data_IF_096158640767
#
_entry.id   IF_096158640767
#
_cell.length_a   1.000
_cell.length_b   1.000
_cell.length_c   1.000
_cell.angle_alpha   90.00
_cell.angle_beta   90.00
_cell.angle_gamma   90.00
#
_symmetry.space_group_name_H-M   'P 1'
#
loop_
_entity.id
_entity.type
_entity.pdbx_description
1 polymer ?
#
# COMPACT_ATOMS: atom_id res chain seq x y z
N UNK A 1 73.19 27.09 72.50
CA UNK A 1 71.58 26.25 72.75
C UNK A 1 70.85 26.61 71.90
N UNK A 2 70.62 25.62 70.75
CA UNK A 2 68.91 24.77 70.99
C UNK A 2 68.28 25.04 70.29
N UNK A 3 67.58 24.82 69.24
CA UNK A 3 67.12 23.58 67.85
C UNK A 3 66.07 23.75 67.17
N UNK A 4 66.06 23.09 66.43
CA UNK A 4 65.02 22.65 66.14
C UNK A 4 63.91 23.96 65.12
N UNK A 5 62.85 23.08 64.32
CA UNK A 5 62.26 22.17 63.36
C UNK A 5 61.72 22.40 62.41
N UNK A 6 61.15 22.64 61.51
CA UNK A 6 60.30 21.82 60.46
C UNK A 6 59.02 22.47 59.63
N UNK A 7 59.12 22.42 58.41
CA UNK A 7 58.30 22.60 57.47
C UNK A 7 56.79 22.33 57.70
N UNK A 8 56.01 22.83 56.73
CA UNK A 8 55.24 22.52 56.06
C UNK A 8 54.79 22.62 54.95
N UNK A 9 55.26 22.20 52.99
CA UNK A 9 54.35 22.26 52.22
C UNK A 9 52.82 22.06 52.87
N UNK A 10 51.86 22.48 51.60
CA UNK A 10 50.81 21.77 51.33
C UNK A 10 50.24 22.22 50.29
N UNK A 11 50.08 21.41 49.31
CA UNK A 11 49.27 21.21 47.76
C UNK A 11 47.98 20.99 47.68
N UNK A 12 46.87 21.08 46.96
CA UNK A 12 45.53 20.99 47.44
C UNK A 12 44.93 19.36 46.79
N UNK A 13 44.67 18.42 47.42
CA UNK A 13 44.05 17.33 46.68
C UNK A 13 42.66 17.31 45.80
N UNK A 14 42.75 16.52 44.95
CA UNK A 14 42.07 16.31 43.96
C UNK A 14 40.78 15.06 44.45
N UNK A 15 39.48 15.32 44.54
CA UNK A 15 38.89 14.14 45.40
C UNK A 15 38.39 13.66 44.30
N UNK A 16 38.95 12.34 44.09
CA UNK A 16 38.58 10.84 43.66
C UNK A 16 36.61 10.83 44.06
N UNK A 17 35.74 10.29 42.93
CA UNK A 17 34.42 9.87 42.87
C UNK A 17 33.48 9.58 41.83
N UNK A 18 33.57 9.17 41.31
CA UNK A 18 32.69 8.70 39.77
C UNK A 18 32.90 7.93 38.73
N UNK A 19 33.57 6.80 39.73
CA UNK A 19 33.70 5.37 38.36
C UNK A 19 33.14 4.03 38.87
N UNK A 20 32.82 4.47 40.21
CA UNK A 20 31.80 3.26 41.29
C UNK A 20 30.21 3.36 40.62
N UNK A 21 29.55 4.11 40.26
CA UNK A 21 28.05 4.25 39.54
C UNK A 21 28.59 3.75 38.12
N UNK A 22 29.44 3.80 37.09
CA UNK A 22 29.03 3.64 36.06
C UNK A 22 29.59 2.11 35.86
N UNK A 23 30.07 1.32 36.66
CA UNK A 23 30.01 -0.09 36.43
C UNK A 23 29.26 -0.48 37.22
N UNK A 24 27.93 -0.38 37.56
CA UNK A 24 26.88 -0.88 38.26
C UNK A 24 25.32 -0.84 37.18
N UNK A 25 25.41 0.25 36.03
CA UNK A 25 24.47 0.26 35.02
C UNK A 25 25.13 -0.45 33.77
N UNK A 26 26.15 -0.40 33.89
CA UNK A 26 26.33 -1.44 32.49
C UNK A 26 26.30 -2.62 32.59
N UNK A 27 26.11 -3.17 33.61
CA UNK A 27 25.91 -4.68 33.84
C UNK A 27 24.05 -5.51 33.64
N UNK A 28 23.14 -3.85 34.24
CA UNK A 28 22.10 -4.10 34.12
C UNK A 28 21.17 -4.75 32.58
N UNK A 29 22.02 -3.78 31.50
CA UNK A 29 21.62 -3.46 30.08
C UNK A 29 22.35 -5.18 29.69
N UNK A 30 23.09 -5.91 30.06
CA UNK A 30 23.83 -7.01 29.52
C UNK A 30 22.98 -8.16 29.84
N UNK A 31 22.47 -8.48 31.21
CA UNK A 31 21.21 -9.08 31.30
C UNK A 31 19.67 -9.15 30.87
N UNK A 32 19.54 -7.89 30.54
CA UNK A 32 18.23 -7.87 29.49
C UNK A 32 18.67 -7.92 28.14
N UNK A 33 19.57 -8.31 27.53
CA UNK A 33 19.67 -8.82 25.96
C UNK A 33 19.92 -10.49 26.05
N UNK A 34 20.41 -10.56 26.78
CA UNK A 34 20.77 -12.29 27.16
C UNK A 34 19.05 -12.65 27.12
N UNK A 35 18.13 -12.48 27.77
CA UNK A 35 16.85 -12.65 27.91
C UNK A 35 16.17 -12.70 26.70
N UNK A 36 16.52 -11.74 26.28
CA UNK A 36 15.59 -11.24 24.76
C UNK A 36 16.19 -12.52 24.26
N UNK A 37 17.53 -13.08 23.61
CA UNK A 37 18.01 -13.73 22.52
C UNK A 37 17.62 -14.94 22.68
N UNK A 38 16.99 -15.37 24.33
CA UNK A 38 16.58 -16.79 24.61
C UNK A 38 15.04 -16.85 23.84
N UNK A 39 14.26 -16.30 23.66
CA UNK A 39 12.97 -16.18 23.86
C UNK A 39 12.98 -16.11 22.24
N UNK A 40 13.44 -15.90 21.09
CA UNK A 40 13.40 -15.82 19.97
C UNK A 40 13.78 -16.92 19.26
N UNK A 41 14.14 -18.27 20.05
CA UNK A 41 14.54 -19.65 19.25
C UNK A 41 13.66 -20.55 19.87
N UNK A 42 12.52 -20.23 20.76
CA UNK A 42 11.34 -21.13 21.25
C UNK A 42 9.90 -20.84 20.24
N UNK A 43 10.42 -20.77 19.33
CA UNK A 43 8.87 -20.81 18.10
C UNK A 43 9.10 -22.22 17.38
N UNK A 44 7.96 -22.83 17.26
CA UNK A 44 8.03 -24.42 16.65
C UNK A 44 7.76 -24.38 15.46
N UNK A 45 8.32 -24.47 14.47
CA UNK A 45 7.86 -24.60 13.13
C UNK A 45 6.29 -25.45 13.09
N UNK A 46 5.15 -24.49 12.09
CA UNK A 46 4.34 -25.20 11.57
C UNK A 46 4.40 -26.17 10.81
N UNK A 47 3.98 -27.43 10.48
CA UNK A 47 4.10 -28.44 9.72
C UNK A 47 3.38 -27.89 8.31
N UNK A 48 3.86 -28.24 7.01
CA UNK A 48 3.22 -27.81 5.98
C UNK A 48 2.52 -29.27 5.84
N UNK A 49 0.78 -28.62 5.32
CA UNK A 49 -0.18 -29.98 5.25
C UNK A 49 0.15 -30.51 3.60
N UNK A 50 -0.09 -31.86 3.64
CA UNK A 50 0.43 -32.68 2.54
C UNK A 50 -0.35 -32.69 1.30
N UNK A 51 0.34 -32.81 0.11
CA UNK A 51 -0.37 -32.47 -1.21
C UNK A 51 -1.51 -33.53 -1.69
N UNK A 52 -2.43 -32.69 -2.23
CA UNK A 52 -3.39 -33.71 -3.25
C UNK A 52 -2.98 -33.55 -4.45
N UNK A 53 -2.66 -35.05 -4.71
CA UNK A 53 -2.49 -35.45 -6.00
C UNK A 53 -3.23 -35.00 -7.16
N UNK A 54 -2.67 -35.26 -8.04
CA UNK A 54 -3.32 -34.57 -9.88
C UNK A 54 -3.53 -36.60 -10.15
N UNK A 55 -5.15 -36.72 -10.65
CA UNK A 55 -5.31 -38.19 -11.47
C UNK A 55 -5.91 -37.74 -12.74
N UNK A 56 -5.29 -37.14 -13.89
CA UNK A 56 -5.96 -37.76 -15.37
C UNK A 56 -7.07 -38.83 -15.56
N UNK A 57 -7.82 -38.80 -16.49
CA UNK A 57 -7.59 -38.25 -17.84
C UNK A 57 -9.19 -38.88 -18.04
N UNK A 58 -9.53 -38.41 -19.34
CA UNK A 58 -10.64 -38.62 -20.40
C UNK A 58 -11.95 -38.79 -19.79
N UNK A 59 -13.51 -38.28 -20.71
CA UNK A 59 -13.38 -39.05 -22.32
C UNK A 59 -14.31 -37.10 -22.90
N UNK A 60 -14.11 -37.02 -23.77
CA UNK A 60 -14.90 -36.37 -24.99
C UNK A 60 -16.17 -37.29 -25.29
N UNK A 61 -17.51 -36.64 -25.49
CA UNK A 61 -17.99 -37.16 -27.21
C UNK A 61 -18.95 -35.84 -27.43
N UNK A 62 -18.39 -35.43 -28.52
CA UNK A 62 -19.41 -35.39 -29.60
C UNK A 62 -20.16 -34.49 -30.02
N UNK A 63 -19.82 -33.62 -30.54
CA UNK A 63 -20.87 -32.65 -31.14
C UNK A 63 -22.25 -33.21 -32.04
N UNK A 64 -23.67 -32.51 -32.12
CA UNK A 64 -24.45 -32.57 -33.31
C UNK A 64 -24.13 -31.23 -34.04
N UNK A 65 -24.45 -31.37 -35.11
CA UNK A 65 -24.82 -31.13 -35.92
C UNK A 65 -25.15 -30.16 -36.46
N UNK A 66 -25.76 -29.07 -37.26
CA UNK A 66 -27.04 -28.11 -38.03
C UNK A 66 -27.67 -28.97 -38.18
N UNK A 67 -28.55 -27.90 -37.80
CA UNK A 67 -30.18 -28.31 -39.03
C UNK A 67 -30.78 -26.88 -39.03
N UNK A 68 -30.93 -26.00 -40.41
CA UNK A 68 -31.68 -24.95 -40.51
C UNK A 68 -32.81 -25.08 -40.22
N UNK A 69 -33.96 -23.51 -40.33
CA UNK A 69 -35.15 -23.54 -40.12
C UNK A 69 -35.60 -22.89 -41.51
N UNK A 70 -36.48 -24.06 -42.16
CA UNK A 70 -37.75 -23.39 -43.10
C UNK A 70 -38.76 -22.83 -42.43
N UNK A 71 -38.81 -22.12 -43.46
CA UNK A 71 -40.55 -20.91 -43.29
C UNK A 71 -41.95 -21.47 -43.89
N UNK A 72 -42.77 -21.74 -43.35
CA UNK A 72 -44.29 -21.52 -43.79
C UNK A 72 -45.16 -21.33 -42.62
N UNK A 73 -46.02 -21.12 -42.05
CA UNK A 73 -47.19 -20.19 -43.42
C UNK A 73 -48.49 -19.93 -41.88
N UNK A 74 -48.56 -18.87 -43.24
CA UNK A 74 -49.49 -17.53 -42.51
C UNK A 74 -51.28 -17.96 -42.44
N UNK A 75 -51.82 -17.51 -42.00
CA UNK A 75 -53.57 -17.78 -42.14
C UNK A 75 -54.20 -17.60 -41.19
N UNK A 76 -55.86 -16.75 -41.30
CA UNK A 76 -55.89 -15.19 -40.73
C UNK A 76 -56.93 -15.12 -39.52
N UNK A 77 -57.26 -13.82 -39.26
CA UNK A 77 -57.94 -12.90 -38.15
C UNK A 77 -59.23 -13.25 -39.19
N UNK A 78 -60.87 -13.21 -38.74
CA UNK A 78 -61.48 -12.36 -38.93
C UNK A 78 -61.90 -10.97 -38.28
N UNK A 79 -61.47 -9.97 -39.05
CA UNK A 79 -62.46 -8.90 -39.03
C UNK A 79 -63.80 -8.71 -38.98
N UNK A 80 -64.55 -7.81 -38.53
CA UNK A 80 -65.79 -7.91 -38.63
C UNK A 80 -66.34 -6.42 -38.83
N UNK A 81 -67.28 -6.52 -39.90
CA UNK A 81 -67.89 -5.89 -40.91
C UNK A 81 -69.50 -5.92 -40.84
N UNK A 82 -70.28 -4.22 -41.49
CA UNK A 82 -71.57 -4.41 -40.65
C UNK A 82 -72.25 -3.88 -41.64
N UNK A 83 -73.61 -3.28 -41.05
CA UNK A 83 -74.33 -2.62 -41.53
C UNK A 83 -75.57 -3.61 -42.96
N UNK A 84 -76.79 -3.36 -42.75
CA UNK A 84 -77.89 -2.05 -42.64
C UNK A 84 -79.52 -2.39 -42.30
N UNK A 85 -80.95 -1.96 -42.02
CA UNK A 85 -82.09 -2.27 -41.78
C UNK A 85 -83.15 -2.53 -42.41
N UNK A 86 -84.37 -2.20 -42.23
CA UNK A 86 -85.34 -2.99 -42.75
C UNK A 86 -85.59 -1.94 -43.64
N UNK A 87 -86.75 -1.73 -44.97
CA UNK A 87 -88.24 -1.55 -44.27
C UNK A 87 -89.03 -2.28 -45.59
N UNK A 88 -90.04 -3.16 -45.04
CA UNK A 88 -91.31 -2.32 -46.37
C UNK A 88 -93.10 -3.23 -45.83
N UNK A 89 -93.92 -2.23 -45.45
CA UNK A 89 -95.17 -2.99 -45.14
C UNK A 89 -95.71 -3.01 -46.16
N UNK A 90 -96.51 -3.96 -46.60
CA UNK A 90 -98.08 -4.12 -46.68
C UNK A 90 -99.48 -4.66 -46.47
N UNK A 91 -100.05 -3.49 -46.11
CA UNK A 91 -101.32 -3.97 -45.64
C UNK A 91 -102.26 -4.51 -46.80
N UNK A 92 -102.90 -5.74 -45.95
CA UNK A 92 -104.05 -5.99 -46.57
C UNK A 92 -105.21 -6.34 -45.64
N UNK A 93 -106.78 -5.85 -45.64
CA UNK A 93 -107.63 -5.58 -44.76
C UNK A 93 -108.44 -7.01 -44.54
N UNK A 94 -108.91 -7.18 -43.41
CA UNK A 94 -110.05 -7.50 -43.22
C UNK A 94 -110.99 -8.71 -43.95
N UNK A 95 -111.25 -9.26 -43.52
CA UNK A 95 -112.54 -10.44 -43.35
C UNK A 95 -112.64 -10.79 -42.09
N UNK A 96 -114.46 -10.98 -41.27
CA UNK A 96 -114.54 -11.36 -39.94
C UNK A 96 -114.31 -12.86 -39.78
N UNK A 97 -114.24 -12.81 -38.67
CA UNK A 97 -114.83 -14.02 -37.90
C UNK A 97 -115.04 -15.02 -37.85
N UNK A 98 -114.56 -16.48 -37.51
CA UNK A 98 -115.05 -17.17 -36.48
C UNK A 98 -114.37 -17.79 -35.30
N UNK A 99 -114.69 -17.17 -34.24
CA UNK A 99 -114.33 -18.13 -32.84
C UNK A 99 -114.49 -19.26 -33.00
N UNK A 100 -113.18 -20.52 -32.66
CA UNK A 100 -113.44 -21.49 -31.70
C UNK A 100 -112.57 -21.62 -30.83
N UNK A 101 -113.09 -22.25 -29.71
CA UNK A 101 -112.78 -22.68 -28.78
C UNK A 101 -111.14 -22.89 -27.99
N UNK A 102 -111.20 -22.74 -26.80
CA UNK A 102 -109.84 -22.78 -25.66
C UNK A 102 -109.05 -24.55 -26.01
N UNK A 103 -107.86 -23.95 -26.80
CA UNK A 103 -106.56 -24.70 -26.74
C UNK A 103 -106.45 -24.78 -24.79
N UNK A 104 -106.58 -26.24 -24.83
CA UNK A 104 -105.98 -27.21 -23.45
C UNK A 104 -104.74 -26.39 -23.19
N UNK A 105 -104.26 -25.62 -22.09
CA UNK A 105 -103.07 -25.18 -21.44
C UNK A 105 -102.58 -26.37 -21.31
N UNK A 106 -100.88 -26.77 -21.79
CA UNK A 106 -99.95 -28.28 -22.04
C UNK A 106 -100.03 -27.99 -19.82
N UNK A 107 -100.27 -29.04 -19.87
CA UNK A 107 -100.15 -29.63 -18.15
C UNK A 107 -98.80 -28.87 -17.74
N UNK A 108 -99.00 -28.07 -17.07
CA UNK A 108 -97.59 -28.34 -16.61
C UNK A 108 -96.43 -28.69 -16.44
N UNK A 109 -95.37 -28.33 -16.25
CA UNK A 109 -94.37 -29.36 -15.78
C UNK A 109 -94.27 -30.49 -14.93
N UNK A 110 -94.32 -31.42 -14.56
CA UNK A 110 -94.51 -32.57 -13.53
C UNK A 110 -93.07 -31.66 -12.66
N UNK A 111 -93.69 -31.42 -10.99
CA UNK A 111 -92.86 -30.98 -10.22
C UNK A 111 -91.61 -31.79 -9.41
N UNK A 112 -91.85 -33.33 -9.73
CA UNK A 112 -90.38 -34.15 -9.49
C UNK A 112 -89.92 -34.54 -10.80
N UNK A 113 -89.89 -34.23 -11.67
CA UNK A 113 -89.11 -33.77 -13.36
C UNK A 113 -88.37 -32.33 -12.67
N UNK A 114 -88.76 -31.38 -12.80
CA UNK A 114 -88.17 -30.22 -12.39
C UNK A 114 -87.52 -30.37 -11.27
N UNK A 115 -87.85 -30.80 -10.12
CA UNK A 115 -86.62 -30.94 -9.09
C UNK A 115 -85.16 -31.92 -9.34
N UNK A 116 -85.99 -32.86 -10.35
CA UNK A 116 -84.61 -33.77 -10.72
C UNK A 116 -83.74 -32.64 -11.45
N UNK A 117 -84.18 -31.99 -12.62
CA UNK A 117 -83.52 -31.33 -13.58
C UNK A 117 -82.73 -30.43 -12.44
N UNK A 118 -83.35 -29.36 -11.68
CA UNK A 118 -82.62 -28.35 -10.77
C UNK A 118 -81.68 -29.42 -9.95
N UNK A 119 -81.56 -30.30 -9.32
CA UNK A 119 -80.32 -30.97 -9.14
C UNK A 119 -79.11 -31.76 -9.26
N UNK A 120 -79.69 -31.79 -11.07
CA UNK A 120 -78.68 -31.99 -12.28
C UNK A 120 -78.23 -31.39 -12.58
N UNK A 121 -78.68 -30.07 -12.53
CA UNK A 121 -77.85 -28.46 -13.09
C UNK A 121 -77.47 -27.94 -11.66
N UNK A 122 -77.53 -28.39 -10.37
CA UNK A 122 -76.76 -27.62 -9.32
C UNK A 122 -75.55 -28.96 -9.14
N UNK A 123 -75.41 -30.10 -9.72
CA UNK A 123 -74.42 -30.66 -9.30
C UNK A 123 -73.81 -30.88 -10.90
N UNK A 124 -74.25 -30.39 -11.68
CA UNK A 124 -73.38 -30.04 -13.23
C UNK A 124 -72.70 -28.32 -12.80
N UNK A 125 -73.22 -27.70 -12.22
CA UNK A 125 -72.68 -26.49 -11.48
C UNK A 125 -71.45 -26.40 -10.67
N UNK A 126 -71.35 -27.10 -9.50
CA UNK A 126 -70.83 -27.63 -8.74
C UNK A 126 -69.36 -28.55 -9.49
N UNK A 127 -69.74 -29.57 -9.96
CA UNK A 127 -68.85 -30.18 -10.91
C UNK A 127 -67.99 -29.10 -12.03
N UNK A 128 -68.41 -27.92 -12.38
CA UNK A 128 -68.20 -27.26 -13.52
C UNK A 128 -67.11 -26.07 -12.45
N UNK A 129 -67.19 -25.70 -11.38
CA UNK A 129 -66.50 -25.26 -10.59
C UNK A 129 -65.57 -25.63 -9.88
N UNK A 130 -65.35 -26.73 -9.69
CA UNK A 130 -64.32 -27.79 -9.06
C UNK A 130 -63.35 -28.10 -9.98
N UNK A 131 -64.04 -27.93 -11.53
CA UNK A 131 -63.04 -28.18 -12.68
C UNK A 131 -62.34 -26.87 -12.86
N UNK A 132 -62.88 -25.57 -13.05
CA UNK A 132 -62.12 -24.28 -13.01
C UNK A 132 -61.22 -24.08 -11.69
N UNK A 133 -61.51 -24.49 -10.46
CA UNK A 133 -60.97 -24.18 -9.41
C UNK A 133 -59.30 -25.12 -9.78
N UNK A 134 -59.91 -26.26 -10.32
CA UNK A 134 -58.58 -26.77 -10.48
C UNK A 134 -57.78 -26.66 -11.42
N UNK A 135 -58.09 -26.08 -12.39
CA UNK A 135 -57.42 -25.37 -13.84
C UNK A 135 -56.65 -24.09 -12.81
N UNK A 136 -57.11 -23.54 -12.44
CA UNK A 136 -56.82 -22.17 -11.59
C UNK A 136 -55.28 -22.58 -11.16
N UNK A 137 -55.50 -23.40 -10.16
CA UNK A 137 -54.27 -24.21 -9.36
C UNK A 137 -53.18 -24.82 -9.96
N UNK A 138 -53.40 -25.39 -11.07
CA UNK A 138 -52.56 -26.01 -12.36
C UNK A 138 -51.98 -24.67 -12.95
N UNK A 139 -52.74 -24.24 -13.56
CA UNK A 139 -52.09 -22.84 -14.07
C UNK A 139 -51.33 -22.12 -13.41
N UNK A 140 -51.56 -21.49 -11.90
CA UNK A 140 -50.60 -21.03 -11.33
C UNK A 140 -49.19 -21.85 -10.96
N UNK A 141 -49.76 -22.90 -10.68
CA UNK A 141 -48.09 -24.08 -10.05
C UNK A 141 -47.59 -24.29 -12.11
N UNK A 142 -47.66 -23.80 -13.01
CA UNK A 142 -47.42 -24.09 -14.18
C UNK A 142 -46.27 -22.94 -13.81
N UNK A 143 -47.16 -21.77 -13.88
CA UNK A 143 -46.62 -20.43 -13.59
C UNK A 143 -45.40 -20.31 -13.00
N UNK A 144 -45.55 -20.78 -11.67
CA UNK A 144 -44.59 -21.09 -10.50
C UNK A 144 -43.25 -21.64 -11.17
N UNK A 145 -43.63 -22.49 -11.65
CA UNK A 145 -42.20 -23.54 -12.16
C UNK A 145 -41.88 -23.08 -13.36
N UNK A 146 -42.60 -22.36 -14.57
CA UNK A 146 -41.91 -21.66 -15.26
C UNK A 146 -41.03 -20.35 -15.31
N UNK A 147 -41.37 -19.96 -13.73
CA UNK A 147 -40.64 -18.85 -13.10
C UNK A 147 -39.39 -19.25 -12.18
N UNK A 148 -39.67 -20.70 -12.01
CA UNK A 148 -37.93 -21.59 -11.10
C UNK A 148 -37.43 -21.09 -12.70
N UNK A 149 -37.99 -22.24 -13.13
CA UNK A 149 -36.94 -22.53 -14.40
C UNK A 149 -36.30 -21.26 -15.08
N UNK A 150 -36.78 -20.49 -15.25
CA UNK A 150 -36.41 -18.93 -15.60
C UNK A 150 -35.16 -18.37 -14.59
N UNK A 151 -35.42 -18.74 -13.67
CA UNK A 151 -33.89 -17.99 -12.63
C UNK A 151 -32.92 -18.95 -12.38
N UNK A 152 -33.41 -20.21 -12.43
CA UNK A 152 -32.25 -21.69 -12.58
C UNK A 152 -31.48 -21.24 -13.82
N UNK A 153 -31.82 -20.91 -15.42
CA UNK A 153 -31.19 -20.43 -15.71
C UNK A 153 -30.26 -19.29 -16.08
N UNK A 154 -30.95 -18.39 -15.01
CA UNK A 154 -29.96 -17.26 -15.05
C UNK A 154 -28.66 -17.95 -14.09
N UNK A 155 -29.33 -18.57 -12.96
CA UNK A 155 -28.47 -18.87 -12.18
C UNK A 155 -26.93 -19.81 -13.20
N UNK A 156 -27.32 -20.14 -13.22
CA UNK A 156 -25.94 -20.95 -14.52
C UNK A 156 -25.78 -19.79 -15.48
N UNK A 157 -26.50 -18.80 -15.95
CA UNK A 157 -25.36 -18.51 -17.02
C UNK A 157 -24.56 -17.53 -15.89
N UNK A 158 -25.11 -16.71 -14.98
CA UNK A 158 -24.18 -16.09 -14.02
C UNK A 158 -22.84 -16.72 -13.30
N UNK A 159 -23.17 -18.07 -12.93
CA UNK A 159 -21.82 -19.14 -12.71
C UNK A 159 -21.36 -19.72 -14.19
N UNK A 160 -21.80 -19.40 -14.89
CA UNK A 160 -20.97 -19.75 -16.29
C UNK A 160 -19.68 -18.70 -16.32
N UNK A 161 -20.48 -17.40 -16.17
CA UNK A 161 -19.53 -15.97 -16.49
C UNK A 161 -18.97 -16.13 -15.53
N UNK A 162 -19.27 -16.41 -13.89
CA UNK A 162 -18.03 -16.02 -13.18
C UNK A 162 -16.47 -17.20 -13.68
N UNK A 163 -17.14 -18.06 -13.77
CA UNK A 163 -15.75 -19.57 -14.11
C UNK A 163 -15.21 -19.05 -15.18
N UNK A 164 -15.41 -18.23 -16.28
CA UNK A 164 -14.67 -17.89 -17.39
C UNK A 164 -14.27 -16.96 -16.80
N UNK A 165 -14.64 -15.40 -16.58
CA UNK A 165 -13.57 -14.76 -15.95
C UNK A 165 -12.67 -14.98 -14.51
N UNK A 166 -12.97 -16.17 -13.63
CA UNK A 166 -11.53 -16.74 -12.93
C UNK A 166 -10.75 -17.51 -14.14
N UNK A 167 -11.35 -18.26 -14.85
CA UNK A 167 -10.25 -18.77 -15.75
C UNK A 167 -9.71 -18.11 -16.43
N UNK A 168 -10.02 -16.84 -17.20
CA UNK A 168 -9.17 -15.65 -17.73
C UNK A 168 -8.36 -14.70 -16.86
N UNK A 169 -8.50 -15.04 -15.19
CA UNK A 169 -7.66 -14.69 -14.06
C UNK A 169 -6.43 -15.23 -14.12
N UNK A 170 -6.29 -16.59 -14.28
CA UNK A 170 -5.72 -17.46 -13.65
C UNK A 170 -5.01 -17.77 -14.80
N UNK A 171 -5.51 -17.74 -16.04
CA UNK A 171 -4.50 -17.52 -18.01
C UNK A 171 -3.59 -16.42 -17.59
N UNK A 172 -3.81 -15.41 -17.22
CA UNK A 172 -3.46 -13.90 -16.91
C UNK A 172 -2.41 -13.68 -15.80
N UNK A 173 -3.17 -14.71 -14.56
CA UNK A 173 -1.50 -14.62 -13.74
C UNK A 173 -0.12 -15.39 -14.05
N UNK A 174 -0.91 -16.68 -14.66
CA UNK A 174 -0.15 -17.59 -15.25
C UNK A 174 0.99 -17.21 -16.33
N UNK A 175 0.68 -16.08 -16.76
CA UNK A 175 1.06 -15.56 -18.17
C UNK A 175 2.54 -14.65 -17.57
N UNK A 176 1.82 -13.50 -16.63
CA UNK A 176 2.96 -12.42 -15.78
C UNK A 176 3.93 -13.82 -14.67
N UNK A 177 3.59 -14.59 -14.55
CA UNK A 177 4.56 -16.10 -13.56
C UNK A 177 5.52 -15.76 -14.87
N UNK A 178 5.15 -16.48 -15.94
CA UNK A 178 6.07 -16.99 -16.98
C UNK A 178 6.91 -15.58 -17.72
N UNK A 179 6.52 -14.89 -17.90
CA UNK A 179 7.07 -13.39 -18.22
C UNK A 179 8.29 -13.12 -17.15
N UNK A 180 7.61 -12.86 -15.68
CA UNK A 180 8.70 -12.29 -14.86
C UNK A 180 10.11 -13.92 -14.52
N UNK A 181 9.51 -14.93 -14.72
CA UNK A 181 10.97 -16.34 -14.80
C UNK A 181 11.62 -15.77 -15.79
N UNK A 182 11.07 -15.10 -16.87
CA UNK A 182 12.55 -15.00 -18.11
C UNK A 182 13.26 -13.76 -18.36
N UNK A 183 12.15 -12.95 -17.17
CA UNK A 183 13.30 -11.73 -16.92
C UNK A 183 14.49 -12.18 -15.52
N UNK A 184 14.15 -13.08 -14.72
CA UNK A 184 14.83 -13.67 -14.10
C UNK A 184 15.78 -14.21 -14.60
N UNK A 185 15.42 -15.14 -15.72
CA UNK A 185 16.44 -15.89 -16.27
C UNK A 185 17.83 -15.21 -17.06
N UNK A 186 16.87 -13.65 -17.51
CA UNK A 186 18.05 -12.65 -18.73
C UNK A 186 18.75 -11.57 -17.47
N UNK A 187 18.04 -11.37 -16.40
CA UNK A 187 19.01 -10.86 -15.35
C UNK A 187 20.15 -11.49 -15.03
N UNK A 188 19.90 -12.65 -14.49
CA UNK A 188 21.10 -13.92 -14.24
C UNK A 188 22.11 -14.40 -15.03
N UNK A 189 21.73 -13.93 -16.65
CA UNK A 189 22.76 -14.33 -17.69
C UNK A 189 23.54 -12.78 -17.86
N UNK A 190 22.51 -12.05 -17.92
CA UNK A 190 23.47 -10.73 -17.60
C UNK A 190 24.47 -10.68 -15.87
N UNK A 191 24.10 -11.03 -14.93
CA UNK A 191 24.59 -11.20 -13.73
C UNK A 191 26.34 -12.45 -14.39
N UNK A 192 25.96 -13.29 -14.57
CA UNK A 192 26.68 -14.39 -14.99
C UNK A 192 28.21 -13.51 -16.53
N UNK A 193 27.51 -12.85 -17.16
CA UNK A 193 28.16 -12.16 -18.12
C UNK A 193 29.11 -10.93 -17.84
N UNK A 194 28.45 -10.46 -17.06
CA UNK A 194 29.48 -8.77 -15.75
C UNK A 194 30.39 -9.89 -14.69
N UNK A 195 29.89 -11.18 -14.47
CA UNK A 195 31.11 -11.86 -13.77
C UNK A 195 32.35 -12.09 -14.50
N UNK A 196 31.85 -13.15 -15.55
CA UNK A 196 33.05 -13.43 -16.93
C UNK A 196 33.66 -11.81 -17.39
N UNK A 197 33.20 -11.28 -17.19
CA UNK A 197 34.11 -10.26 -18.18
C UNK A 197 34.98 -9.99 -17.58
N UNK A 198 36.14 -9.39 -18.11
CA UNK A 198 37.46 -9.55 -17.33
C UNK A 198 37.25 -7.82 -16.86
N UNK A 199 38.21 -7.66 -15.87
CA UNK A 199 37.35 -6.53 -14.76
C UNK A 199 38.33 -5.91 -15.59
N UNK A 200 38.22 -4.97 -15.94
CA UNK A 200 39.49 -3.98 -16.25
C UNK A 200 39.93 -3.40 -14.85
N UNK A 201 41.66 -4.02 -15.02
CA UNK A 201 42.74 -3.73 -14.03
C UNK A 201 42.99 -1.87 -14.68
N UNK A 202 42.47 -1.20 -14.41
CA UNK A 202 42.79 -0.21 -13.78
C UNK A 202 43.94 -0.39 -12.74
N UNK A 203 45.28 0.03 -13.11
CA UNK A 203 46.27 -0.24 -12.25
C UNK A 203 45.76 0.19 -10.53
N UNK A 204 45.63 -0.89 -10.14
CA UNK A 204 45.87 -0.40 -8.71
C UNK A 204 47.12 0.16 -8.45
N UNK A 205 46.78 1.30 -8.09
CA UNK A 205 47.88 2.19 -7.44
C UNK A 205 47.51 1.02 -5.79
N UNK A 206 48.22 0.58 -5.28
CA UNK A 206 48.37 -0.63 -4.52
C UNK A 206 48.69 0.24 -3.30
N UNK A 207 48.02 0.92 -2.81
CA UNK A 207 48.05 1.63 -1.37
C UNK A 207 46.40 1.06 -0.56
N UNK A 208 46.47 -0.08 -0.60
CA UNK A 208 45.48 -0.05 0.84
C UNK A 208 43.84 -0.20 0.38
N UNK A 209 43.47 -1.83 0.40
CA UNK A 209 42.26 -2.19 0.05
C UNK A 209 41.95 -1.65 1.70
N UNK A 210 41.31 -0.53 1.90
CA UNK A 210 40.49 -0.14 3.07
C UNK A 210 39.43 -0.95 3.68
N UNK A 211 39.67 -1.90 4.54
CA UNK A 211 38.68 -2.05 5.58
C UNK A 211 37.65 -1.54 5.91
N UNK A 212 36.12 -1.08 5.36
CA UNK A 212 35.39 -0.07 5.82
C UNK A 212 34.96 -0.18 7.77
N UNK A 213 36.17 0.74 8.09
CA UNK A 213 35.66 0.92 9.59
C UNK A 213 34.88 1.90 9.87
N UNK A 214 33.66 1.33 11.14
CA UNK A 214 32.89 1.94 11.60
C UNK A 214 33.14 3.92 12.13
N UNK A 215 32.83 4.56 11.61
CA UNK A 215 34.06 5.72 12.20
C UNK A 215 33.24 6.18 13.43
N UNK A 216 34.21 6.13 14.41
CA UNK A 216 34.18 6.44 15.53
C UNK A 216 34.60 8.32 16.03
N UNK A 217 35.05 8.56 14.72
CA UNK A 217 35.40 10.38 14.92
C UNK A 217 34.50 11.15 14.86
N UNK A 218 35.15 12.18 14.53
CA UNK A 218 33.96 14.07 14.13
C UNK A 218 33.89 13.57 12.93
N UNK A 219 32.85 13.78 12.33
CA UNK A 219 32.30 13.93 10.94
C UNK A 219 32.50 15.54 10.24
N UNK A 220 32.78 15.54 9.29
CA UNK A 220 32.75 16.76 8.80
C UNK A 220 32.08 16.69 7.42
N UNK A 221 31.47 17.69 7.28
CA UNK A 221 30.41 17.71 6.10
C UNK A 221 30.75 18.73 5.00
N UNK A 222 30.91 18.08 4.14
CA UNK A 222 30.96 19.12 2.59
C UNK A 222 30.37 18.58 1.41
N UNK A 223 29.83 19.70 0.56
CA UNK A 223 28.47 19.00 -0.26
C UNK A 223 29.79 19.31 -1.69
N UNK A 224 29.54 18.76 -2.97
CA UNK A 224 30.24 18.11 -3.75
C UNK A 224 29.38 18.53 -4.86
N UNK A 225 29.04 19.72 -5.83
CA UNK A 225 28.15 20.15 -6.82
C UNK A 225 28.89 21.39 -7.75
N UNK A 226 28.57 21.19 -8.71
CA UNK A 226 29.14 21.99 -10.22
C UNK A 226 30.89 22.39 -10.44
N UNK A 227 31.44 21.08 -10.10
CA UNK A 227 32.81 21.60 -9.91
C UNK A 227 33.67 22.65 -8.52
N UNK A 228 32.34 22.47 -7.21
CA UNK A 228 32.59 22.98 -6.33
C UNK A 228 32.89 22.05 -5.67
N UNK A 229 33.79 22.61 -4.29
CA UNK A 229 33.08 22.07 -2.99
C UNK A 229 32.72 23.19 -2.14
N UNK A 230 31.68 23.18 -0.77
CA UNK A 230 31.27 23.45 0.43
C UNK A 230 30.82 23.26 1.44
N UNK A 231 31.36 23.86 2.53
CA UNK A 231 31.48 23.36 3.79
C UNK A 231 30.43 23.10 4.67
N UNK A 232 29.56 21.80 4.74
CA UNK A 232 28.62 22.39 5.84
C UNK A 232 28.71 22.21 7.01
N UNK A 233 28.06 23.21 8.17
CA UNK A 233 28.52 22.99 9.48
C UNK A 233 27.43 22.60 9.64
N UNK A 234 27.06 20.95 9.73
CA UNK A 234 25.80 19.87 10.10
C UNK A 234 25.95 20.12 11.71
N UNK A 235 26.55 20.37 12.58
CA UNK A 235 26.78 20.21 13.84
C UNK A 235 25.97 21.42 14.75
N UNK A 236 26.35 22.53 13.93
CA UNK A 236 26.11 23.95 14.63
C UNK A 236 24.75 24.12 14.01
N UNK A 237 24.33 23.47 12.77
CA UNK A 237 22.97 23.65 12.23
C UNK A 237 22.01 22.70 12.81
N UNK A 238 21.82 21.45 13.56
CA UNK A 238 21.30 21.20 14.40
C UNK A 238 21.38 21.36 15.44
N UNK A 239 22.91 21.76 16.39
CA UNK A 239 22.33 22.43 17.64
C UNK A 239 21.18 23.99 17.54
N UNK A 240 21.01 24.59 16.71
CA UNK A 240 20.40 25.58 16.19
C UNK A 240 19.23 25.05 16.04
N UNK A 241 18.99 23.73 15.34
CA UNK A 241 17.31 23.11 15.24
C UNK A 241 17.11 22.82 16.73
N UNK A 242 18.14 22.17 17.22
CA UNK A 242 17.50 21.66 18.94
C UNK A 242 17.05 22.55 19.62
N UNK A 243 17.61 24.04 19.72
CA UNK A 243 17.01 24.77 20.30
C UNK A 243 15.90 25.76 19.93
N UNK A 244 15.91 25.85 18.96
CA UNK A 244 14.36 26.13 18.31
C UNK A 244 13.15 25.30 18.40
N UNK A 245 13.54 23.68 18.25
CA UNK A 245 12.56 22.66 18.07
C UNK A 245 12.23 22.78 19.55
N UNK A 246 12.96 22.97 20.74
CA UNK A 246 12.93 23.18 22.17
C UNK A 246 11.66 24.14 22.68
N UNK A 247 12.15 25.53 22.03
CA UNK A 247 11.42 26.57 22.10
C UNK A 247 10.31 26.47 21.66
N UNK A 248 9.60 26.11 20.00
CA UNK A 248 8.47 25.76 19.89
C UNK A 248 7.72 24.87 20.07
N UNK A 249 8.20 23.74 20.79
CA UNK A 249 7.50 22.97 22.20
C UNK A 249 7.20 22.90 23.03
N UNK A 250 7.73 24.26 23.77
CA UNK A 250 7.54 24.94 25.16
C UNK A 250 6.23 25.40 24.58
N UNK A 251 6.09 26.29 23.47
CA UNK A 251 5.48 27.32 23.11
C UNK A 251 3.76 26.73 22.64
N UNK A 252 4.26 25.32 22.25
CA UNK A 252 3.23 24.83 21.18
C UNK A 252 2.33 23.94 21.92
N UNK A 253 2.73 23.56 23.47
CA UNK A 253 2.08 22.93 24.37
C UNK A 253 2.05 21.56 24.07
N UNK A 254 1.38 20.51 24.65
CA UNK A 254 1.34 19.30 25.19
C UNK A 254 0.66 18.47 23.83
N UNK A 255 -0.39 19.31 23.13
CA UNK A 255 -1.22 18.70 22.28
C UNK A 255 -0.71 18.89 20.69
N UNK A 256 0.58 20.05 20.78
CA UNK A 256 1.23 19.66 19.29
C UNK A 256 1.98 18.52 18.65
N UNK A 257 0.81 17.49 18.13
CA UNK A 257 1.37 16.24 17.16
C UNK A 257 2.95 16.14 16.32
N UNK A 258 3.02 17.70 15.61
CA UNK A 258 4.14 17.48 15.34
C UNK A 258 4.63 19.18 15.05
N UNK A 259 6.13 19.59 15.06
CA UNK A 259 6.89 20.97 14.60
C UNK A 259 7.61 21.01 14.29
N UNK A 260 7.44 21.92 12.82
CA UNK A 260 8.26 22.12 11.78
C UNK A 260 9.30 23.00 11.91
N UNK A 261 10.36 23.68 11.57
CA UNK A 261 10.62 24.89 11.40
C UNK A 261 12.20 24.95 10.40
N UNK A 262 12.84 26.32 10.61
CA UNK A 262 13.91 26.50 9.20
C UNK A 262 14.61 27.08 10.42
N UNK A 263 16.07 27.00 10.64
CA UNK A 263 17.44 27.26 11.28
C UNK A 263 18.47 27.87 10.20
N UNK A 264 19.34 28.79 10.26
CA UNK A 264 20.07 28.98 9.75
C UNK A 264 20.39 30.51 9.09
N UNK A 265 20.71 31.00 8.52
CA UNK A 265 21.71 30.29 7.92
C UNK A 265 23.25 30.46 8.38
N UNK A 266 23.58 29.20 8.06
CA UNK A 266 25.07 29.37 8.81
C UNK A 266 26.07 28.52 7.47
N UNK A 267 27.05 29.87 7.15
CA UNK A 267 27.96 29.91 5.64
C UNK A 267 26.83 29.80 4.86
N UNK A 268 26.48 28.47 3.91
CA UNK A 268 25.89 28.73 2.59
C UNK A 268 25.04 27.91 2.65
N UNK A 269 24.59 27.61 3.81
CA UNK A 269 23.27 26.53 4.19
C UNK A 269 22.38 27.01 5.50
N UNK A 270 21.23 26.54 5.24
CA UNK A 270 19.97 26.48 6.17
C UNK A 270 19.36 24.97 6.39
N UNK A 271 18.86 24.31 8.04
CA UNK A 271 18.64 23.50 7.93
C UNK A 271 17.21 23.75 8.18
N UNK A 272 16.21 22.80 7.65
CA UNK A 272 15.07 22.35 7.41
C UNK A 272 14.39 21.43 8.34
N UNK A 273 13.88 21.39 9.68
CA UNK A 273 13.25 19.91 10.60
C UNK A 273 12.05 20.09 10.48
N UNK A 274 11.87 18.67 11.14
CA UNK A 274 10.38 18.31 11.87
C UNK A 274 10.42 17.38 12.62
N UNK A 275 10.03 17.52 14.03
CA UNK A 275 9.83 16.96 15.45
C UNK A 275 8.82 16.50 15.51
N UNK A 276 8.52 15.72 15.88
CA UNK A 276 7.36 14.86 16.05
C UNK A 276 7.06 13.61 17.35
N UNK A 277 6.21 12.89 18.00
CA UNK A 277 6.16 11.68 19.19
C UNK A 277 6.91 10.77 18.63
N UNK A 278 8.26 10.30 19.34
CA UNK A 278 8.77 9.02 19.07
C UNK A 278 8.46 7.95 20.42
N UNK A 279 7.50 8.29 21.28
CA UNK A 279 7.33 7.15 21.71
C UNK A 279 6.26 7.36 22.97
N UNK A 280 5.32 7.12 23.51
CA UNK A 280 4.76 7.23 24.84
C UNK A 280 5.17 6.71 26.10
N UNK A 281 6.03 7.43 26.96
CA UNK A 281 6.31 6.64 27.64
C UNK A 281 5.74 6.82 29.59
N UNK A 282 5.37 5.53 29.96
CA UNK A 282 5.03 5.81 31.31
C UNK A 282 6.13 6.92 32.40
N UNK A 283 5.97 8.07 32.61
CA UNK A 283 6.52 8.28 33.31
C UNK A 283 6.31 8.52 34.97
N UNK A 284 6.28 7.53 35.81
CA UNK A 284 5.79 7.40 37.60
C UNK A 284 6.62 8.61 37.84
N UNK A 285 5.41 9.94 37.73
CA UNK A 285 5.95 10.78 38.94
C UNK A 285 5.00 11.08 39.91
N UNK A 286 5.47 11.34 41.06
CA UNK A 286 4.79 10.85 42.71
C UNK A 286 3.39 12.06 42.43
N UNK A 287 2.72 12.54 41.17
CA UNK A 287 2.14 13.73 41.30
C UNK A 287 0.82 12.66 40.02
N UNK A 288 0.50 11.85 40.21
CA UNK A 288 -0.67 11.43 39.04
C UNK A 288 -0.36 10.92 37.61
N UNK A 289 -1.40 10.15 36.95
CA UNK A 289 -0.68 9.65 35.71
C UNK A 289 -1.10 11.15 34.60
N UNK A 290 0.60 11.34 34.27
CA UNK A 290 1.12 12.29 33.33
C UNK A 290 1.37 10.93 31.97
N UNK A 291 1.18 10.99 31.09
CA UNK A 291 1.48 10.70 29.66
C UNK A 291 2.66 11.84 29.05
N UNK A 292 3.61 11.45 29.14
CA UNK A 292 4.80 12.14 29.02
C UNK A 292 4.69 11.56 27.66
N UNK A 293 4.60 12.22 26.42
CA UNK A 293 4.59 12.14 24.91
C UNK A 293 6.80 12.34 24.80
N UNK A 294 7.55 11.50 24.39
CA UNK A 294 9.08 11.84 24.10
C UNK A 294 8.56 12.30 22.79
N UNK A 295 9.52 13.91 22.42
CA UNK A 295 9.40 14.14 21.33
C UNK A 295 11.12 13.96 20.69
N UNK A 296 10.88 13.54 19.47
CA UNK A 296 12.74 13.57 18.63
C UNK A 296 12.13 14.12 17.01
N UNK A 297 13.31 13.88 16.58
CA UNK A 297 13.45 14.44 15.54
C UNK A 297 13.43 13.61 14.64
N UNK A 298 12.12 13.40 13.85
CA UNK A 298 11.66 12.90 12.25
C UNK A 298 12.57 12.66 11.09
N UNK A 299 13.33 14.22 10.88
CA UNK A 299 13.80 14.25 9.69
C UNK A 299 14.37 15.69 9.93
N UNK A 300 15.86 15.47 9.01
CA UNK A 300 15.94 16.88 8.46
C UNK A 300 16.13 17.22 6.97
N UNK A 301 16.52 18.48 6.21
CA UNK A 301 16.87 18.89 5.04
C UNK A 301 17.82 19.93 5.08
N UNK A 302 18.68 20.02 4.52
CA UNK A 302 19.75 20.78 4.51
C UNK A 302 19.29 21.47 2.92
N UNK A 303 19.20 23.16 3.30
CA UNK A 303 18.99 23.66 2.13
C UNK A 303 19.46 24.65 1.49
N UNK A 304 20.07 24.86 0.86
CA UNK A 304 21.54 25.82 0.47
C UNK A 304 20.54 27.24 -0.61
N UNK A 305 21.28 28.20 0.65
CA UNK A 305 21.28 29.48 0.58
C UNK A 305 21.18 30.44 -1.34
N UNK A 306 22.37 29.71 -1.50
CA UNK A 306 22.71 30.47 -2.87
C UNK A 306 23.18 29.20 -3.43
N UNK A 307 22.58 29.55 -4.83
CA UNK A 307 22.90 28.27 -6.25
C UNK A 307 24.70 28.37 -6.57
N UNK A 308 25.47 29.02 -6.84
CA UNK A 308 27.21 29.34 -6.80
C UNK A 308 27.66 29.22 -5.87
N UNK A 309 27.39 28.55 -4.54
CA UNK A 309 27.88 28.88 -3.13
C UNK A 309 29.23 27.18 -3.86
N UNK A 310 30.55 27.33 -3.07
CA UNK A 310 31.66 26.79 -2.50
C UNK A 310 32.83 27.19 -3.84
N UNK A 311 34.19 26.59 -3.44
CA UNK A 311 35.23 26.64 -4.20
C UNK A 311 35.43 25.75 -5.37
N UNK A 312 36.00 26.26 -6.58
CA UNK A 312 36.68 25.45 -6.82
C UNK A 312 38.37 24.80 -6.95
N UNK A 313 38.34 23.64 -7.21
CA UNK A 313 39.66 22.87 -6.80
C UNK A 313 40.97 23.66 -6.49
N UNK A 314 41.25 24.36 -7.61
CA UNK A 314 42.36 25.42 -7.55
C UNK A 314 42.43 26.14 -6.35
N UNK A 315 41.40 26.79 -5.92
CA UNK A 315 41.59 27.79 -4.81
C UNK A 315 41.10 27.17 -3.48
N UNK A 316 40.36 25.81 -3.60
CA UNK A 316 40.15 25.07 -1.91
C UNK A 316 40.31 25.10 -0.82
N UNK A 317 41.69 24.17 -1.83
CA UNK A 317 43.14 24.28 -0.26
C UNK A 317 43.84 25.68 -0.10
N UNK A 318 43.70 26.85 -0.64
CA UNK A 318 43.55 27.81 -0.20
C UNK A 318 43.50 28.40 1.34
N UNK A 319 44.49 29.27 2.40
CA UNK A 319 44.09 29.53 3.40
C UNK A 319 43.06 30.51 3.24
N UNK A 320 42.31 31.41 2.30
CA UNK A 320 41.52 32.24 2.35
C UNK A 320 40.24 31.48 1.81
N UNK A 321 40.07 30.08 1.37
CA UNK A 321 38.99 28.92 1.01
C UNK A 321 38.41 28.75 2.42
N UNK A 322 37.21 28.69 2.40
CA UNK A 322 36.52 27.92 3.78
C UNK A 322 36.78 26.86 3.78
N UNK A 323 36.55 25.95 2.57
CA UNK A 323 37.25 24.64 3.06
C UNK A 323 38.63 24.39 3.56
N UNK A 324 39.72 24.93 2.76
CA UNK A 324 41.26 25.44 3.09
C UNK A 324 41.00 25.45 5.08
N UNK A 325 40.46 26.72 5.47
CA UNK A 325 40.11 27.10 6.41
C UNK A 325 39.84 25.78 7.56
N UNK A 326 38.85 25.17 7.08
CA UNK A 326 38.38 24.21 7.78
C UNK A 326 39.12 23.14 8.03
N UNK A 327 39.54 22.39 6.38
CA UNK A 327 40.80 21.64 6.49
C UNK A 327 41.95 21.53 7.34
N UNK A 328 42.27 23.03 7.45
CA UNK A 328 44.08 22.84 8.18
C UNK A 328 44.01 23.52 9.95
N UNK A 329 42.39 23.63 10.34
CA UNK A 329 42.24 23.66 11.42
C UNK A 329 41.97 22.01 12.20
N UNK A 330 41.32 20.51 11.01
CA UNK A 330 41.25 19.52 11.66
C UNK A 330 42.32 18.55 11.62
N UNK A 331 42.42 17.28 12.77
CA UNK A 331 43.29 16.44 13.08
C UNK A 331 43.03 15.06 12.04
N UNK A 332 43.61 15.12 11.28
CA UNK A 332 43.43 14.00 10.15
C UNK A 332 43.09 12.48 10.94
N UNK A 333 43.93 12.76 11.70
CA UNK A 333 44.09 11.24 12.93
C UNK A 333 42.59 10.51 13.75
N UNK A 334 41.92 11.64 13.88
CA UNK A 334 40.67 11.35 14.38
C UNK A 334 39.37 12.03 13.76
N UNK A 335 39.44 12.55 12.10
CA UNK A 335 38.33 13.55 11.85
C UNK A 335 38.33 12.17 10.52
N UNK A 336 36.97 12.28 10.37
CA UNK A 336 36.21 11.77 8.99
C UNK A 336 35.58 12.87 8.24
N UNK A 337 35.90 12.92 6.89
CA UNK A 337 35.34 13.86 6.26
C UNK A 337 34.50 13.31 5.40
N UNK A 338 32.92 13.87 4.97
CA UNK A 338 32.54 13.04 4.46
C UNK A 338 31.63 14.62 3.40
N UNK A 339 31.64 13.89 2.24
CA UNK A 339 31.60 14.49 0.86
C UNK A 339 30.30 14.11 0.47
N UNK A 340 29.42 14.46 0.06
CA UNK A 340 27.97 14.95 -0.07
C UNK A 340 28.46 15.00 -1.77
N UNK A 341 28.29 14.07 -2.89
CA UNK A 341 28.88 13.89 -4.24
C UNK A 341 27.54 14.32 -5.29
N UNK A 342 26.67 14.95 -5.84
CA UNK A 342 25.95 15.20 -6.85
C UNK A 342 27.02 14.46 -8.46
N UNK A 343 26.22 14.07 -9.06
CA UNK A 343 26.44 13.62 -10.39
C UNK A 343 27.62 14.90 -11.05
N UNK A 344 27.26 15.95 -11.24
CA UNK A 344 28.19 16.63 -11.91
C UNK A 344 29.38 16.93 -10.81
N UNK A 345 29.94 16.57 -10.04
CA UNK A 345 30.75 16.64 -8.84
C UNK A 345 31.73 15.74 -8.37
N UNK A 346 31.64 14.45 -9.79
CA UNK A 346 32.28 13.62 -9.87
C UNK A 346 33.61 13.83 -10.11
N UNK A 347 33.85 14.13 -11.09
CA UNK A 347 35.58 14.37 -11.21
C UNK A 347 35.85 15.70 -10.69
N UNK A 348 35.96 16.13 -9.84
CA UNK A 348 36.27 17.02 -8.09
C UNK A 348 36.94 16.11 -7.16
N UNK A 349 35.39 15.78 -6.81
CA UNK A 349 35.62 14.63 -5.84
C UNK A 349 36.24 13.77 -5.80
N UNK A 350 37.15 13.19 -7.05
CA UNK A 350 38.39 12.22 -7.32
C UNK A 350 39.26 13.26 -6.66
N UNK A 351 39.65 14.59 -7.05
CA UNK A 351 40.66 15.30 -6.96
C UNK A 351 40.78 15.59 -5.43
N UNK A 352 39.54 15.85 -5.12
CA UNK A 352 39.48 16.39 -3.70
C UNK A 352 39.65 14.77 -2.60
N UNK A 353 39.28 13.54 -3.08
CA UNK A 353 39.63 12.24 -2.36
C UNK A 353 41.39 11.90 -2.51
N UNK A 354 42.05 12.45 -3.48
CA UNK A 354 43.62 11.98 -3.48
C UNK A 354 43.86 12.87 -2.43
N UNK A 355 43.74 14.09 -2.88
CA UNK A 355 44.36 15.63 -2.00
C UNK A 355 44.10 15.43 -0.75
N UNK A 356 43.07 14.74 -0.23
CA UNK A 356 42.25 14.63 1.57
C UNK A 356 43.03 13.23 1.64
N UNK A 357 43.63 12.22 1.28
CA UNK A 357 44.41 11.06 1.45
C UNK A 357 45.30 11.54 1.25
N UNK A 358 46.56 12.33 0.83
CA UNK A 358 47.67 13.17 0.70
C UNK A 358 48.06 13.43 2.22
N UNK A 359 46.68 14.27 3.09
CA UNK A 359 46.98 14.97 3.94
C UNK A 359 46.64 13.88 5.30
N UNK A 360 46.25 12.62 4.80
CA UNK A 360 45.87 11.36 5.98
C UNK A 360 44.47 11.59 6.46
N UNK A 361 43.89 12.01 5.77
CA UNK A 361 42.17 12.13 6.57
C UNK A 361 41.72 10.83 6.07
N UNK A 362 40.54 10.06 6.49
CA UNK A 362 39.60 9.05 6.09
C UNK A 362 38.70 9.96 5.11
N UNK A 363 38.07 9.99 4.32
CA UNK A 363 37.04 10.19 3.55
C UNK A 363 35.63 9.56 3.59
N UNK A 364 34.99 9.34 3.72
CA UNK A 364 33.98 9.18 3.49
C UNK A 364 32.97 9.75 2.20
N UNK A 365 32.22 9.04 1.32
CA UNK A 365 31.42 9.61 0.07
C UNK A 365 30.05 8.71 0.13
N UNK A 366 29.22 9.62 0.10
CA UNK A 366 28.03 9.44 -0.50
C UNK A 366 27.12 10.48 -1.73
N UNK A 367 27.16 9.22 -2.37
CA UNK A 367 27.06 9.80 -3.79
C UNK A 367 25.41 10.32 -3.56
N UNK A 368 24.63 11.39 -4.45
CA UNK A 368 23.43 11.37 -4.22
C UNK A 368 22.47 11.82 -5.72
N UNK A 369 21.57 11.50 -6.02
CA UNK A 369 20.68 11.43 -7.19
C UNK A 369 20.88 13.41 -7.12
N UNK A 370 20.50 13.45 -8.50
CA UNK A 370 20.83 14.82 -9.27
C UNK A 370 19.32 15.56 -8.65
N UNK A 371 19.66 16.50 -7.91
CA UNK A 371 18.36 17.49 -7.55
C UNK A 371 17.87 17.12 -6.09
N UNK A 372 18.21 15.82 -5.83
CA UNK A 372 17.89 15.92 -4.58
C UNK A 372 18.65 16.49 -3.35
N UNK A 373 18.12 16.95 -2.25
CA UNK A 373 18.93 17.75 -1.38
C UNK A 373 19.23 16.53 -0.32
N UNK A 374 20.40 17.40 0.71
CA UNK A 374 20.58 16.49 1.73
C UNK A 374 20.03 16.34 3.15
N UNK A 375 19.74 15.03 2.43
CA UNK A 375 18.59 14.43 4.22
C UNK A 375 18.92 13.78 5.23
N UNK A 376 18.61 13.78 6.05
CA UNK A 376 18.66 12.83 7.51
C UNK A 376 17.71 12.45 8.59
N UNK A 377 17.91 11.65 9.26
CA UNK A 377 17.31 11.03 10.46
C UNK A 377 17.41 10.15 11.14
N UNK A 378 16.69 9.96 12.59
CA UNK A 378 17.71 9.42 13.47
C UNK A 378 17.50 7.80 12.55
N UNK A 379 17.16 7.33 11.56
CA UNK A 379 16.86 6.26 11.24
C UNK A 379 17.63 6.28 9.90
N UNK A 380 18.20 7.24 9.78
CA UNK A 380 19.00 7.21 8.69
C UNK A 380 20.73 6.44 8.89
N UNK A 381 21.41 5.71 7.66
CA UNK A 381 22.26 5.47 7.57
C UNK A 381 23.52 6.46 8.10
N UNK A 382 24.17 5.34 9.48
CA UNK A 382 25.53 6.06 9.37
C UNK A 382 26.50 6.54 8.25
N UNK A 383 27.45 7.06 7.84
CA UNK A 383 28.19 7.70 6.55
C UNK A 383 29.49 5.72 6.72
N UNK A 384 29.75 5.19 6.17
CA UNK A 384 30.83 4.16 5.88
C UNK A 384 31.82 5.25 5.58
N UNK A 385 32.92 5.64 6.22
CA UNK A 385 33.81 6.06 5.92
C UNK A 385 35.13 4.66 5.01
N UNK A 386 36.29 5.33 4.26
CA UNK A 386 36.67 4.30 3.45
C UNK A 386 38.42 5.02 3.63
#
# INVERSE_FOLDING_TARGET
MTAQASTRSRSPSRSSGSLSRVLLEATGLVLVLVGVGAWMHVIPEADPAPEATASAVAEDPEAPEIAEPRPAEEAPSPEPGPVDPAPEAVAVAVAPDPQPEPEPEPPGPDPEALAAAEAELQAAREALASAEAEEARLSSALEETELQVLAADREVMEAGQRARAEAERVAAARADVAALRAEVDRLSRVIAAIEAAPRPREALNSSQSPVAQVVSGEEYHFEVRGDRVAYIDLDRLLEQAQDDARLRLRMAGPSARTISGTVGPIGSFSLSYEVGPTGIGLVSELSGPAVAASYGLRGFEIVPVRSGRGEPFEVAFSPAAEFGRVIHRLNPNRTTITLWVYPDGFPLYRRLWDALHELGFTVAARPLPEGLPIRGGPNGSRSAGQ
#
